data_IF_026799336136
#
_entry.id   IF_026799336136
#
_cell.length_a   1.000
_cell.length_b   1.000
_cell.length_c   1.000
_cell.angle_alpha   90.00
_cell.angle_beta   90.00
_cell.angle_gamma   90.00
#
_symmetry.space_group_name_H-M   'P 1'
#
loop_
_entity.id
_entity.type
_entity.pdbx_description
1 polymer ?
#
# COMPACT_ATOMS: atom_id res chain seq x y z
N UNK A 1 17.76 -3.38 1.27
CA UNK A 1 18.84 -1.78 1.32
C UNK A 1 18.93 -1.99 3.05
N UNK A 2 19.96 -1.82 3.12
CA UNK A 2 20.83 -1.48 4.41
C UNK A 2 19.65 -0.13 5.05
N UNK A 3 19.03 -0.36 6.24
CA UNK A 3 18.15 0.48 6.62
C UNK A 3 19.23 1.54 7.21
N UNK A 4 19.14 3.40 6.61
CA UNK A 4 19.39 4.12 7.08
C UNK A 4 18.93 4.66 8.69
N UNK A 5 19.63 3.85 9.31
CA UNK A 5 19.16 4.27 11.26
C UNK A 5 18.35 5.60 11.22
N UNK A 6 19.08 6.72 10.99
CA UNK A 6 19.28 7.79 10.70
C UNK A 6 17.91 8.72 10.12
N UNK A 7 17.57 8.11 9.35
CA UNK A 7 16.56 8.47 8.28
C UNK A 7 14.98 7.82 9.05
N UNK A 8 15.62 6.34 9.21
CA UNK A 8 14.23 5.58 10.74
C UNK A 8 13.81 6.36 11.70
N UNK A 9 14.90 6.84 12.56
CA UNK A 9 15.05 7.88 13.42
C UNK A 9 14.19 8.95 13.13
N UNK A 10 14.45 9.68 12.10
CA UNK A 10 13.86 11.02 11.59
C UNK A 10 12.53 11.11 11.28
N UNK A 11 11.63 9.67 10.51
CA UNK A 11 10.87 9.47 9.81
C UNK A 11 10.07 9.13 11.07
N UNK A 12 10.22 8.17 12.50
CA UNK A 12 9.67 7.89 13.34
C UNK A 12 9.64 8.85 14.04
N UNK A 13 10.37 9.95 14.61
CA UNK A 13 10.16 11.11 15.22
C UNK A 13 8.92 12.25 14.56
N UNK A 14 8.98 12.00 13.45
CA UNK A 14 7.79 13.20 12.38
C UNK A 14 6.42 12.38 13.07
N UNK A 15 6.53 11.27 13.03
CA UNK A 15 4.92 10.11 12.90
C UNK A 15 4.94 10.12 14.28
N UNK A 16 5.59 10.60 15.13
CA UNK A 16 5.32 10.73 16.65
C UNK A 16 4.49 11.75 16.99
N UNK A 17 4.78 12.83 16.54
CA UNK A 17 4.01 14.55 16.58
C UNK A 17 2.27 14.17 16.18
N UNK A 18 1.84 12.92 15.47
CA UNK A 18 1.03 12.86 15.19
C UNK A 18 -0.11 11.58 15.05
N UNK A 19 0.70 10.56 16.40
CA UNK A 19 -0.21 9.54 16.73
C UNK A 19 0.28 9.01 17.71
N UNK A 20 -0.47 8.87 18.83
CA UNK A 20 -0.51 8.04 19.93
C UNK A 20 0.91 7.28 20.14
N UNK A 21 0.79 6.13 18.72
CA UNK A 21 1.70 4.93 18.51
C UNK A 21 1.89 4.62 17.31
N UNK A 22 3.35 4.23 17.21
CA UNK A 22 3.32 3.54 16.05
C UNK A 22 3.44 2.04 16.38
N UNK A 23 3.04 1.19 15.31
CA UNK A 23 2.90 -0.43 15.37
C UNK A 23 3.69 -0.68 14.29
N UNK A 24 4.73 -1.91 14.49
CA UNK A 24 5.24 -2.49 13.63
C UNK A 24 4.54 -2.99 12.42
N UNK A 25 4.18 -3.16 11.06
CA UNK A 25 3.51 -3.58 9.74
C UNK A 25 3.62 -5.11 10.47
N UNK A 26 4.32 -5.71 10.53
CA UNK A 26 4.43 -6.68 11.18
C UNK A 26 3.64 -7.56 12.46
N UNK A 27 3.43 -6.59 13.17
CA UNK A 27 2.57 -6.56 14.40
C UNK A 27 1.23 -6.90 14.30
N UNK A 28 0.38 -7.98 13.40
CA UNK A 28 -0.56 -8.04 13.60
C UNK A 28 -1.18 -8.35 15.05
N UNK A 29 -0.79 -8.62 15.71
CA UNK A 29 -1.38 -8.74 17.30
C UNK A 29 -1.64 -7.75 17.56
N UNK A 30 -0.88 -6.67 18.04
CA UNK A 30 -0.43 -5.64 18.21
C UNK A 30 -1.95 -4.33 17.69
N UNK A 31 -2.12 -4.30 16.22
CA UNK A 31 -2.91 -3.82 15.13
C UNK A 31 -4.08 -4.67 15.70
N UNK A 32 -4.46 -5.78 15.73
CA UNK A 32 -5.69 -6.05 16.01
C UNK A 32 -5.78 -5.79 17.29
N UNK A 33 -5.16 -5.89 18.43
CA UNK A 33 -5.35 -5.43 19.88
C UNK A 33 -5.66 -3.51 19.70
N UNK A 34 -4.79 -3.05 19.00
CA UNK A 34 -5.71 -1.69 18.91
C UNK A 34 -7.47 -1.27 18.83
N UNK A 35 -7.07 -1.77 17.32
CA UNK A 35 -8.91 -2.12 16.66
C UNK A 35 -9.94 -2.45 17.79
N UNK A 36 -9.53 -3.28 18.48
CA UNK A 36 -10.14 -4.34 19.26
C UNK A 36 -10.91 -3.24 20.81
N UNK A 37 -9.72 -2.38 20.73
CA UNK A 37 -9.51 -1.18 21.55
C UNK A 37 -10.52 0.08 21.42
N UNK A 38 -10.65 0.05 20.37
CA UNK A 38 -11.61 1.29 19.61
C UNK A 38 -10.12 2.25 19.08
N UNK A 39 -9.03 1.77 18.70
CA UNK A 39 -8.00 3.03 18.38
C UNK A 39 -7.90 3.22 16.95
N UNK A 40 -7.93 4.64 16.15
CA UNK A 40 -8.09 4.45 14.85
C UNK A 40 -7.05 3.62 14.05
N UNK A 41 -6.51 3.09 13.43
CA UNK A 41 -4.82 2.78 12.99
C UNK A 41 -5.04 3.37 11.40
N UNK A 42 -4.39 3.90 11.37
CA UNK A 42 -3.88 4.54 9.73
C UNK A 42 -3.28 2.87 9.31
N UNK A 43 -3.04 3.12 7.81
CA UNK A 43 -2.74 1.84 7.23
C UNK A 43 -2.36 2.18 5.74
N UNK A 44 -0.88 1.96 5.14
CA UNK A 44 -1.07 2.30 3.91
C UNK A 44 -0.58 1.38 2.98
N UNK A 45 -1.57 1.04 2.25
CA UNK A 45 -1.44 -0.55 1.49
C UNK A 45 -1.63 0.09 0.02
N UNK A 46 -1.12 1.11 -0.95
CA UNK A 46 -0.71 1.33 -1.94
C UNK A 46 0.88 0.93 -2.35
N UNK A 47 1.55 0.35 -1.58
CA UNK A 47 2.83 -0.36 -1.91
C UNK A 47 3.30 -1.75 -2.39
N UNK A 48 4.01 -2.02 -3.40
CA UNK A 48 4.65 -2.96 -3.66
C UNK A 48 4.46 -3.62 -2.42
N UNK A 49 4.05 -5.00 -2.64
CA UNK A 49 4.52 -5.99 -1.09
C UNK A 49 5.06 -7.38 -2.03
N UNK A 50 6.10 -7.89 -1.16
CA UNK A 50 6.53 -9.62 -1.79
C UNK A 50 6.15 -10.44 -0.80
N UNK A 51 6.34 -11.79 -0.94
CA UNK A 51 6.42 -12.77 0.15
C UNK A 51 4.97 -13.34 0.30
N UNK A 52 4.71 -14.00 1.75
CA UNK A 52 3.73 -14.41 2.21
C UNK A 52 2.77 -13.48 2.56
N UNK A 53 1.29 -13.41 1.76
CA UNK A 53 0.05 -12.53 2.01
C UNK A 53 0.51 -11.58 0.60
N UNK A 54 0.98 -11.51 -0.30
CA UNK A 54 0.77 -11.35 -1.56
C UNK A 54 0.12 -11.41 -2.18
N UNK A 55 -1.14 -10.93 -3.45
CA UNK A 55 -1.47 -11.28 -4.11
C UNK A 55 -1.46 -10.63 -5.15
N UNK A 56 -1.43 -11.00 -6.29
CA UNK A 56 -1.07 -10.30 -7.85
C UNK A 56 -3.38 -9.63 -8.01
N UNK A 57 -3.41 -8.39 -8.03
CA UNK A 57 -4.57 -7.45 -8.37
C UNK A 57 -4.59 -6.75 -8.99
N UNK A 58 -5.11 -6.33 -10.22
CA UNK A 58 -5.22 -5.44 -10.88
C UNK A 58 -5.36 -3.86 -10.65
N UNK A 59 -3.91 -3.19 -10.82
CA UNK A 59 -4.07 -2.04 -10.52
C UNK A 59 -3.59 -0.91 -12.05
N UNK A 60 -4.97 -0.39 -12.23
CA UNK A 60 -4.90 0.17 -13.30
C UNK A 60 -4.69 -0.43 -14.98
N UNK A 61 -5.47 -1.29 -15.05
CA UNK A 61 -5.73 -2.53 -15.53
C UNK A 61 -3.94 -3.38 -15.35
N UNK A 62 -3.29 -3.27 -15.04
CA UNK A 62 -1.32 -4.21 -14.44
C UNK A 62 -1.57 -4.70 -13.21
N UNK A 63 -1.63 -6.49 -13.08
CA UNK A 63 -1.15 -6.88 -12.02
C UNK A 63 0.58 -6.49 -11.60
N UNK A 64 -0.60 -5.98 -9.96
CA UNK A 64 0.33 -5.44 -9.00
C UNK A 64 0.50 -6.06 -8.13
N UNK A 65 0.92 -6.85 -7.50
CA UNK A 65 1.41 -7.22 -6.15
C UNK A 65 1.43 -6.29 -4.87
N UNK A 66 0.01 -6.63 -4.22
CA UNK A 66 -0.59 -5.98 -3.01
C UNK A 66 -0.50 -7.14 -1.73
N UNK A 67 -0.49 -6.44 -0.72
CA UNK A 67 -0.22 -6.86 0.45
C UNK A 67 -2.08 -7.64 0.57
N UNK A 68 -2.53 -8.62 0.96
CA UNK A 68 -3.42 -8.71 1.68
C UNK A 68 -3.72 -8.54 3.12
N UNK A 69 -3.18 -7.71 3.80
CA UNK A 69 -2.79 -8.17 5.23
C UNK A 69 -4.45 -7.05 5.86
N UNK A 70 -4.90 -5.98 4.95
CA UNK A 70 -5.53 -5.36 5.41
C UNK A 70 -7.42 -5.52 5.69
N UNK A 71 -7.45 -6.58 4.39
CA UNK A 71 -8.58 -7.52 4.31
C UNK A 71 -8.68 -8.50 5.81
N UNK A 72 -7.32 -8.73 6.11
CA UNK A 72 -7.48 -10.11 6.52
C UNK A 72 -6.91 -9.25 8.44
N UNK A 73 -6.99 -8.03 8.75
CA UNK A 73 -7.18 -7.55 9.80
C UNK A 73 -8.66 -7.24 10.05
N UNK A 74 -9.21 -6.35 9.39
CA UNK A 74 -10.51 -6.42 9.16
C UNK A 74 -11.50 -7.50 9.22
N UNK A 75 -11.24 -8.89 9.00
CA UNK A 75 -11.80 -9.89 9.13
C UNK A 75 -11.80 -10.26 10.41
N UNK A 76 -10.30 -10.20 11.12
CA UNK A 76 -10.24 -10.84 12.30
C UNK A 76 -11.00 -9.50 13.33
N UNK A 77 -10.92 -8.72 13.20
CA UNK A 77 -11.52 -7.45 13.92
C UNK A 77 -12.72 -6.72 13.99
N UNK A 78 -13.38 -7.18 12.98
CA UNK A 78 -14.34 -6.76 12.93
C UNK A 78 -14.65 -4.89 12.58
N UNK A 79 -13.46 -4.42 11.92
CA UNK A 79 -13.45 -2.97 11.71
C UNK A 79 -13.77 -2.46 10.33
N UNK A 80 -14.19 -1.37 10.27
CA UNK A 80 -14.23 -0.80 9.00
C UNK A 80 -13.33 -0.30 8.62
N UNK A 81 -13.00 -0.16 7.11
CA UNK A 81 -12.34 0.12 6.19
C UNK A 81 -12.59 1.52 5.44
N UNK A 82 -12.39 2.81 5.70
CA UNK A 82 -12.59 3.87 5.42
C UNK A 82 -11.44 3.89 4.82
N UNK A 83 -11.48 4.90 3.37
CA UNK A 83 -10.35 5.37 2.22
C UNK A 83 -10.36 6.59 2.84
N UNK A 84 -9.24 6.93 2.75
CA UNK A 84 -8.76 8.62 3.18
C UNK A 84 -8.15 8.85 1.93
N UNK A 85 -7.87 10.75 1.84
CA UNK A 85 -7.26 11.23 0.98
C UNK A 85 -7.17 12.54 1.19
N UNK A 86 -5.33 12.58 1.09
CA UNK A 86 -4.81 14.03 1.46
C UNK A 86 -5.11 14.81 0.31
N UNK A 87 -5.13 16.04 0.16
CA UNK A 87 -5.61 16.69 -0.58
C UNK A 87 -4.86 18.27 -0.39
N UNK A 88 -3.56 19.04 -0.85
CA UNK A 88 -3.19 20.48 -1.03
C UNK A 88 -4.25 21.10 -1.77
N UNK A 89 -4.61 22.39 -1.19
CA UNK A 89 -5.13 23.65 -2.32
C UNK A 89 -4.00 23.99 -2.90
N UNK A 90 -4.17 24.44 -4.42
CA UNK A 90 -3.37 24.85 -4.96
C UNK A 90 -3.42 26.47 -4.61
N UNK A 91 -4.00 27.07 -4.15
CA UNK A 91 -4.09 28.82 -3.94
C UNK A 91 -3.76 28.93 -2.52
N UNK A 92 -3.79 27.94 -1.74
CA UNK A 92 -3.23 28.57 -0.21
C UNK A 92 -2.89 27.85 0.57
N UNK A 93 -2.22 26.39 -0.32
CA UNK A 93 -1.43 25.62 0.41
C UNK A 93 -1.87 24.57 1.60
N UNK A 94 -3.20 25.09 1.97
CA UNK A 94 -3.82 23.64 2.96
C UNK A 94 -4.14 22.39 2.69
N UNK A 95 -3.68 21.87 3.61
CA UNK A 95 -4.17 20.30 3.39
C UNK A 95 -5.25 20.05 3.79
N UNK A 96 -5.93 19.30 3.29
CA UNK A 96 -7.74 18.30 3.55
C UNK A 96 -7.37 16.89 3.66
N UNK A 97 -7.69 16.68 4.19
CA UNK A 97 -7.76 15.09 5.14
C UNK A 97 -9.54 14.81 4.60
N UNK A 98 -9.69 14.27 3.36
CA UNK A 98 -11.13 13.61 3.09
C UNK A 98 -11.20 12.37 3.65
N UNK A 99 -12.27 11.97 3.94
CA UNK A 99 -12.18 10.59 4.76
C UNK A 99 -13.56 10.04 4.39
N UNK A 100 -13.57 9.06 2.93
CA UNK A 100 -14.76 8.96 2.60
C UNK A 100 -15.52 7.58 3.13
N UNK A 101 -16.68 7.08 2.75
CA UNK A 101 -17.58 6.40 3.35
C UNK A 101 -16.56 5.03 3.26
N UNK A 102 -17.02 3.78 4.56
CA UNK A 102 -16.35 2.34 4.85
C UNK A 102 -16.45 1.34 3.34
N UNK A 103 -15.25 0.89 2.78
CA UNK A 103 -16.04 -0.18 1.69
C UNK A 103 -16.97 -1.40 2.14
N UNK A 104 -17.89 -1.29 0.98
CA UNK A 104 -19.26 -1.92 1.67
C UNK A 104 -18.82 -3.80 1.27
N UNK A 105 -19.55 -4.39 1.81
CA UNK A 105 -18.96 -6.18 1.92
C UNK A 105 -17.94 -6.21 1.54
N UNK A 106 -16.71 -5.13 2.52
CA UNK A 106 -15.33 -5.66 2.68
C UNK A 106 -14.87 -6.16 4.34
N UNK A 107 -14.49 -7.19 4.13
CA UNK A 107 -13.46 -7.96 3.46
C UNK A 107 -14.74 -9.02 2.98
N UNK A 108 -14.13 -9.68 2.22
CA UNK A 108 -15.33 -10.94 1.68
C UNK A 108 -14.62 -12.26 1.99
N UNK A 109 -13.54 -12.46 2.26
CA UNK A 109 -12.49 -13.39 2.68
C UNK A 109 -11.93 -14.07 1.55
N UNK A 110 -12.15 -13.39 0.59
CA UNK A 110 -11.39 -14.00 -0.95
C UNK A 110 -10.20 -12.54 -0.79
N UNK A 111 -9.28 -12.64 -1.00
CA UNK A 111 -7.95 -12.42 -0.82
C UNK A 111 -8.07 -11.65 -2.11
N UNK A 112 -8.13 -12.13 -3.40
CA UNK A 112 -7.77 -11.13 -4.82
C UNK A 112 -8.78 -10.42 -5.00
N UNK A 113 -10.19 -10.80 -4.57
CA UNK A 113 -11.43 -9.69 -4.49
C UNK A 113 -11.18 -8.91 -3.70
N UNK A 114 -10.95 -9.30 -2.05
CA UNK A 114 -10.77 -7.83 -1.38
C UNK A 114 -9.65 -6.87 -1.95
N UNK A 115 -8.31 -7.35 -2.38
CA UNK A 115 -7.42 -6.69 -2.75
C UNK A 115 -7.60 -5.88 -4.16
N UNK A 116 -8.23 -6.30 -4.82
CA UNK A 116 -9.03 -5.66 -5.96
C UNK A 116 -10.21 -4.50 -5.67
N UNK A 117 -10.94 -4.95 -5.18
CA UNK A 117 -12.05 -3.83 -4.41
C UNK A 117 -10.90 -2.48 -3.83
N UNK A 118 -10.09 -3.25 -3.17
CA UNK A 118 -8.80 -2.01 -2.42
C UNK A 118 -8.30 -1.35 -3.59
N UNK A 119 -7.51 -2.26 -4.33
CA UNK A 119 -7.15 -1.32 -5.63
C UNK A 119 -7.86 -0.41 -6.30
N UNK A 120 -8.79 -0.90 -6.53
CA UNK A 120 -10.04 -0.03 -7.74
C UNK A 120 -10.52 1.50 -6.90
N UNK A 121 -10.65 1.63 -5.54
CA UNK A 121 -11.31 2.24 -4.76
C UNK A 121 -9.73 3.19 -4.66
N UNK A 122 -8.40 2.90 -4.71
CA UNK A 122 -7.41 3.99 -4.95
C UNK A 122 -7.26 4.49 -6.42
N UNK A 123 -7.35 3.49 -7.28
CA UNK A 123 -7.61 4.17 -8.95
C UNK A 123 -8.63 5.42 -8.85
N UNK A 124 -9.96 4.98 -8.31
CA UNK A 124 -10.99 5.86 -8.28
C UNK A 124 -10.61 7.30 -8.16
N UNK A 125 -9.94 7.21 -6.27
CA UNK A 125 -9.19 8.72 -5.88
C UNK A 125 -7.93 9.55 -6.57
N UNK A 126 -6.95 8.27 -7.13
CA UNK A 126 -6.01 9.03 -7.89
C UNK A 126 -6.63 9.39 -8.88
N UNK A 127 -7.30 9.01 -9.77
CA UNK A 127 -8.16 9.69 -11.19
C UNK A 127 -8.48 10.85 -10.82
N UNK A 128 -9.76 11.07 -9.88
CA UNK A 128 -9.99 12.35 -9.52
C UNK A 128 -9.28 13.57 -9.38
N UNK A 129 -7.63 13.08 -8.81
CA UNK A 129 -6.69 13.92 -8.61
C UNK A 129 -5.26 13.16 -8.54
N UNK A 130 -4.36 13.12 -9.64
CA UNK A 130 -3.71 12.16 -9.98
C UNK A 130 -2.32 12.92 -9.49
N UNK A 131 -2.00 14.50 -9.38
CA UNK A 131 -0.78 14.79 -8.95
C UNK A 131 -0.17 14.79 -7.43
N UNK A 132 -1.13 14.50 -6.61
CA UNK A 132 -0.23 14.21 -5.09
C UNK A 132 0.18 12.49 -5.15
N UNK A 133 -0.26 11.47 -5.74
CA UNK A 133 -0.03 10.49 -5.64
C UNK A 133 1.51 9.91 -6.19
N UNK A 134 2.15 9.16 -5.22
CA UNK A 134 3.61 8.98 -5.65
C UNK A 134 3.83 7.79 -6.20
N UNK A 135 4.06 8.58 -8.06
CA UNK A 135 4.28 7.94 -8.87
C UNK A 135 5.92 7.48 -9.28
N UNK A 136 6.53 8.16 -8.30
CA UNK A 136 8.21 7.52 -8.40
C UNK A 136 8.20 6.13 -7.71
N UNK A 137 6.92 5.54 -6.62
CA UNK A 137 7.22 4.28 -6.38
C UNK A 137 6.92 3.17 -7.47
N UNK A 138 8.07 2.27 -7.43
CA UNK A 138 7.78 1.26 -8.72
C UNK A 138 6.39 0.08 -8.62
N UNK A 139 5.84 0.52 -8.62
CA UNK A 139 4.39 -0.07 -8.22
C UNK A 139 4.17 -1.66 -8.67
N UNK A 140 4.84 -1.75 -9.55
CA UNK A 140 5.61 -3.05 -10.30
C UNK A 140 6.32 -3.68 -10.99
N UNK A 141 7.28 -3.54 -10.00
CA UNK A 141 8.23 -4.41 -10.22
C UNK A 141 7.72 -5.75 -9.56
N UNK A 142 7.32 -6.21 -8.78
CA UNK A 142 7.14 -7.63 -8.82
C UNK A 142 6.46 -7.69 -9.88
N UNK A 143 6.34 -8.97 -10.94
CA UNK A 143 5.51 -9.57 -11.96
C UNK A 143 5.03 -10.79 -11.51
N UNK A 144 3.99 -11.15 -12.04
CA UNK A 144 3.28 -12.50 -12.07
C UNK A 144 4.67 -13.29 -12.40
N UNK A 145 4.67 -14.84 -12.37
CA UNK A 145 4.88 -15.24 -13.66
C UNK A 145 4.78 -15.39 -15.13
N UNK A 146 6.22 -15.00 -15.65
CA UNK A 146 5.60 -14.74 -17.69
C UNK A 146 5.59 -13.63 -17.76
N UNK A 147 4.92 -12.78 -17.27
CA UNK A 147 4.69 -11.42 -17.51
C UNK A 147 5.68 -10.58 -17.65
N UNK A 148 5.76 -9.51 -18.46
CA UNK A 148 6.47 -8.64 -19.14
C UNK A 148 6.86 -7.63 -18.02
N UNK A 149 8.27 -7.28 -18.11
CA UNK A 149 8.36 -6.22 -17.21
C UNK A 149 7.99 -4.74 -17.86
N UNK A 150 7.71 -3.98 -16.29
CA UNK A 150 6.56 -3.27 -16.84
C UNK A 150 7.79 -1.53 -16.93
N UNK A 151 9.24 -1.89 -16.33
CA UNK A 151 10.14 -0.57 -16.54
C UNK A 151 11.31 -0.66 -17.10
N UNK A 152 11.36 0.01 -18.50
CA UNK A 152 12.34 -0.75 -19.56
C UNK A 152 13.98 -0.85 -19.05
N UNK A 153 14.26 -0.11 -17.62
CA UNK A 153 15.65 -0.13 -17.05
C UNK A 153 15.94 -1.14 -16.66
N UNK A 154 14.73 -1.94 -15.98
CA UNK A 154 15.09 -3.03 -15.17
C UNK A 154 15.09 -4.43 -16.20
N UNK A 155 14.57 -4.32 -17.37
CA UNK A 155 14.13 -5.32 -18.10
C UNK A 155 15.77 -5.39 -19.08
N UNK A 156 16.21 -4.31 -19.10
CA UNK A 156 17.77 -4.08 -19.60
C UNK A 156 18.95 -4.83 -18.47
N UNK A 157 18.53 -4.55 -16.94
CA UNK A 157 19.64 -4.92 -15.80
C UNK A 157 19.61 -6.64 -16.30
N UNK A 158 18.15 -7.33 -15.87
CA UNK A 158 17.74 -8.62 -16.20
C UNK A 158 18.38 -8.66 -17.04
N UNK A 159 18.61 -8.40 -18.32
CA UNK A 159 18.83 -9.06 -19.84
C UNK A 159 20.66 -9.07 -19.30
N UNK A 160 20.90 -8.36 -18.88
CA UNK A 160 22.59 -7.77 -18.56
C UNK A 160 23.04 -9.37 -17.19
N UNK A 161 21.74 -9.35 -16.03
CA UNK A 161 22.46 -10.50 -15.13
C UNK A 161 22.25 -11.78 -15.82
N UNK A 162 21.30 -12.10 -17.00
CA UNK A 162 20.94 -13.34 -17.35
C UNK A 162 22.20 -13.72 -18.25
N UNK A 163 23.07 -12.58 -18.92
CA UNK A 163 24.01 -12.72 -19.83
C UNK A 163 25.05 -13.21 -19.52
N UNK A 164 25.44 -12.69 -18.20
CA UNK A 164 26.64 -12.71 -17.70
C UNK A 164 26.73 -14.37 -16.31
N UNK A 165 25.40 -14.45 -16.32
CA UNK A 165 25.19 -15.76 -15.84
C UNK A 165 25.56 -17.36 -16.82
N UNK A 166 25.58 -16.97 -18.12
CA UNK A 166 25.45 -17.62 -18.76
C UNK A 166 26.54 -17.85 -19.41
N UNK A 167 27.77 -17.20 -18.46
CA UNK A 167 29.17 -17.41 -19.12
C UNK A 167 30.05 -17.92 -18.12
#
# INVERSE_FOLDING_TARGET
APSHEGADAVLQWARTGFVDRLLPARDIRGIARALKSGDIVWFATDLEVGGRGAVFADFFGVPASTSNSLARIAAMTDALVLPVRLRRDAHDGRDTLEIFAPLEGFPTGDAVRDTTTMNACFEALIAEDPAPYWWCLERFRIRPPGAPEVYSDRAALRQKEQAQAAR
#
